data_IF_880172170370
#
_entry.id   IF_880172170370
#
_cell.length_a   1.000
_cell.length_b   1.000
_cell.length_c   1.000
_cell.angle_alpha   90.00
_cell.angle_beta   90.00
_cell.angle_gamma   90.00
#
_symmetry.space_group_name_H-M   'P 1'
#
loop_
_entity.id
_entity.type
_entity.pdbx_description
1 polymer ?
#
# COMPACT_ATOMS: atom_id res chain seq x y z
N UNK A 1 14.27 -41.29 -15.71
CA UNK A 1 13.37 -40.08 -15.78
C UNK A 1 13.48 -39.19 -14.65
N UNK A 2 14.06 -38.08 -14.76
CA UNK A 2 14.33 -37.45 -13.01
C UNK A 2 12.86 -36.81 -12.91
N UNK A 3 12.22 -37.31 -11.69
CA UNK A 3 10.72 -36.00 -11.62
C UNK A 3 11.40 -34.89 -10.88
N UNK A 4 10.79 -33.91 -11.24
CA UNK A 4 11.48 -32.85 -10.54
C UNK A 4 10.01 -32.46 -9.72
N UNK A 5 11.10 -31.67 -8.62
CA UNK A 5 9.97 -31.73 -7.19
C UNK A 5 9.63 -29.92 -7.90
N UNK A 6 8.00 -29.55 -7.55
CA UNK A 6 7.33 -28.44 -8.36
C UNK A 6 7.49 -27.46 -6.91
N UNK A 7 8.41 -26.22 -7.46
CA UNK A 7 9.23 -24.84 -6.88
C UNK A 7 8.37 -24.75 -5.43
N UNK A 8 7.27 -25.06 -5.46
CA UNK A 8 6.58 -24.59 -3.80
C UNK A 8 6.45 -25.62 -3.28
N UNK A 9 6.92 -26.58 -3.42
CA UNK A 9 6.86 -28.04 -2.61
C UNK A 9 8.30 -27.78 -2.18
N UNK A 10 9.27 -26.92 -2.12
CA UNK A 10 10.79 -27.03 -2.23
C UNK A 10 10.75 -25.99 -0.68
N UNK A 11 11.23 -26.59 0.23
CA UNK A 11 11.94 -25.47 1.33
C UNK A 11 12.04 -23.81 0.33
N UNK A 12 12.91 -23.68 -0.72
CA UNK A 12 13.25 -22.97 -1.29
C UNK A 12 11.89 -21.66 -2.04
N UNK A 13 10.98 -22.27 -2.28
CA UNK A 13 9.61 -22.21 -2.80
C UNK A 13 8.81 -21.67 -1.68
N UNK A 14 9.10 -22.32 -0.55
CA UNK A 14 7.69 -21.99 0.37
C UNK A 14 8.32 -20.58 1.25
N UNK A 15 9.88 -20.36 1.18
CA UNK A 15 11.10 -19.25 1.57
C UNK A 15 10.08 -18.22 0.92
N UNK A 16 10.54 -18.12 -0.83
CA UNK A 16 9.95 -16.89 -1.55
C UNK A 16 8.36 -16.73 -1.05
N UNK A 17 7.40 -17.93 -0.80
CA UNK A 17 5.87 -17.11 -0.63
C UNK A 17 6.03 -16.52 0.67
N UNK A 18 7.04 -16.77 1.73
CA UNK A 18 7.02 -16.23 2.71
C UNK A 18 7.24 -14.75 2.68
N UNK A 19 8.64 -14.83 2.35
CA UNK A 19 8.70 -13.66 1.43
C UNK A 19 8.19 -12.61 1.13
N UNK A 20 7.77 -13.09 -0.11
CA UNK A 20 6.09 -12.18 -0.64
C UNK A 20 5.18 -12.08 -0.04
N UNK A 21 4.40 -12.79 0.87
CA UNK A 21 3.60 -12.39 2.33
C UNK A 21 4.32 -11.66 2.80
N UNK A 22 5.36 -11.51 3.61
CA UNK A 22 6.25 -10.37 4.02
C UNK A 22 6.05 -8.91 3.48
N UNK A 23 6.22 -9.16 2.50
CA UNK A 23 6.68 -7.50 2.07
C UNK A 23 5.07 -7.42 1.37
N UNK A 24 4.37 -8.04 0.88
CA UNK A 24 2.92 -7.84 0.56
C UNK A 24 1.86 -7.36 1.90
N UNK A 25 2.36 -7.62 3.23
CA UNK A 25 1.60 -6.85 4.46
C UNK A 25 2.60 -5.75 4.79
N UNK A 26 3.60 -5.31 4.58
CA UNK A 26 4.41 -4.52 4.76
C UNK A 26 4.24 -2.97 3.96
N UNK A 27 3.96 -3.73 2.41
CA UNK A 27 3.32 -2.80 1.73
C UNK A 27 2.17 -2.53 1.80
N UNK A 28 1.07 -3.33 2.17
CA UNK A 28 -0.08 -2.73 2.76
C UNK A 28 -0.46 -2.10 3.62
N UNK A 29 0.73 -2.24 4.79
CA UNK A 29 0.15 -1.17 5.96
C UNK A 29 1.14 0.11 5.58
N UNK A 30 2.24 0.20 4.56
CA UNK A 30 2.54 2.14 4.36
C UNK A 30 1.43 2.25 3.10
N UNK A 31 0.79 1.73 2.68
CA UNK A 31 -0.41 2.15 1.90
C UNK A 31 -1.82 2.68 2.58
N UNK A 32 -1.92 1.74 3.88
CA UNK A 32 -3.17 1.97 4.37
C UNK A 32 -2.80 3.17 5.56
N UNK A 33 -1.63 3.27 5.73
CA UNK A 33 -1.05 4.74 6.65
C UNK A 33 -1.52 6.17 5.81
N UNK A 34 -0.81 6.01 4.47
CA UNK A 34 -0.63 7.35 3.65
C UNK A 34 -2.22 7.38 3.29
N UNK A 35 -3.04 6.48 2.72
CA UNK A 35 -4.40 6.66 2.99
C UNK A 35 -5.11 7.49 4.40
N UNK A 36 -4.77 6.48 5.55
CA UNK A 36 -4.87 7.25 6.59
C UNK A 36 -4.86 8.92 6.79
N UNK A 37 -3.65 9.12 6.18
CA UNK A 37 -3.11 10.54 6.36
C UNK A 37 -3.73 11.46 5.07
N UNK A 38 -4.03 10.86 4.19
CA UNK A 38 -4.59 11.87 3.41
C UNK A 38 -6.34 12.03 3.51
N UNK A 39 -7.09 11.35 3.99
CA UNK A 39 -8.14 11.39 4.33
C UNK A 39 -7.92 12.18 5.78
N UNK A 40 -7.38 11.99 6.46
CA UNK A 40 -6.99 12.95 7.92
C UNK A 40 -6.79 14.28 7.20
N UNK A 41 -5.83 15.00 6.44
CA UNK A 41 -5.78 16.02 5.95
C UNK A 41 -6.99 16.62 5.21
N UNK A 42 -7.46 15.69 4.23
CA UNK A 42 -8.86 16.14 3.96
C UNK A 42 -9.79 16.75 5.15
N UNK A 43 -10.16 16.13 6.25
CA UNK A 43 -10.97 16.35 6.99
C UNK A 43 -10.31 17.66 7.32
N UNK A 44 -9.50 17.69 8.00
CA UNK A 44 -8.70 18.99 8.54
C UNK A 44 -8.64 20.38 7.45
N UNK A 45 -8.68 20.28 6.62
CA UNK A 45 -8.70 21.49 5.74
C UNK A 45 -10.48 21.48 4.95
N UNK A 46 -11.19 21.01 5.65
CA UNK A 46 -12.75 20.40 5.33
C UNK A 46 -13.03 20.58 3.64
N UNK A 47 -11.94 19.76 3.29
CA UNK A 47 -12.65 18.96 1.99
C UNK A 47 -13.19 18.23 1.76
N UNK A 48 -13.78 17.58 0.66
CA UNK A 48 -14.61 16.45 0.86
C UNK A 48 -13.57 15.34 1.22
N UNK A 49 -14.06 14.49 1.74
CA UNK A 49 -13.31 12.87 1.84
C UNK A 49 -13.23 12.19 1.24
N UNK A 50 -12.37 11.40 0.47
CA UNK A 50 -12.09 10.63 -0.45
C UNK A 50 -12.76 8.98 0.23
N UNK A 51 -13.17 8.02 -0.18
CA UNK A 51 -13.68 6.97 0.40
C UNK A 51 -12.26 6.01 0.40
N UNK A 52 -11.94 5.50 1.93
CA UNK A 52 -10.85 4.42 1.94
C UNK A 52 -10.93 3.60 0.18
N UNK A 53 -12.10 3.06 -0.02
CA UNK A 53 -11.99 2.05 -1.42
C UNK A 53 -11.14 2.91 -2.76
N UNK A 54 -11.64 4.02 -2.59
CA UNK A 54 -11.35 4.63 -4.03
C UNK A 54 -9.96 4.79 -4.26
N UNK A 55 -9.61 5.30 -2.90
CA UNK A 55 -7.75 5.41 -2.26
C UNK A 55 -6.78 4.48 -2.72
N UNK A 56 -7.67 3.21 -1.83
CA UNK A 56 -6.77 2.15 -2.42
C UNK A 56 -6.77 1.12 -3.62
N UNK A 57 -7.64 2.02 -4.02
CA UNK A 57 -7.37 1.36 -5.88
C UNK A 57 -6.22 2.29 -6.77
N UNK A 58 -5.88 3.60 -6.28
CA UNK A 58 -5.07 4.43 -6.77
C UNK A 58 -3.49 3.96 -6.67
N UNK A 59 -2.74 3.93 -7.79
CA UNK A 59 -1.27 3.90 -7.22
C UNK A 59 -0.64 4.29 -6.16
N UNK A 60 0.76 4.02 -5.19
CA UNK A 60 1.11 4.61 -4.16
C UNK A 60 1.65 5.63 -4.19
N UNK A 61 2.09 5.84 -5.92
CA UNK A 61 3.00 7.48 -6.63
C UNK A 61 1.15 8.11 -6.35
N UNK A 62 0.26 7.95 -6.59
CA UNK A 62 -0.53 8.74 -7.07
C UNK A 62 -0.81 9.33 -5.72
N UNK A 63 -0.95 8.54 -4.26
CA UNK A 63 -1.71 8.72 -3.10
C UNK A 63 -0.19 9.60 -2.46
N UNK A 64 0.85 9.80 -2.72
CA UNK A 64 1.79 10.27 -2.51
C UNK A 64 1.58 11.58 -3.47
N UNK A 65 1.64 11.92 -4.17
CA UNK A 65 0.87 13.29 -4.99
C UNK A 65 -0.24 13.67 -4.41
N UNK A 66 -1.42 13.17 -3.60
CA UNK A 66 -2.47 13.56 -3.04
C UNK A 66 -2.14 13.96 -2.00
N UNK A 67 -1.23 13.31 -0.89
CA UNK A 67 -0.71 13.92 -0.33
C UNK A 67 0.12 15.14 0.07
N UNK A 68 1.27 15.30 -0.80
CA UNK A 68 1.60 16.71 -0.66
C UNK A 68 0.83 17.59 -0.92
N UNK A 69 0.58 17.55 -1.96
CA UNK A 69 -0.78 18.75 -2.05
C UNK A 69 -1.49 19.40 -1.04
N UNK A 70 -2.04 18.23 -0.11
CA UNK A 70 -2.49 18.12 1.08
C UNK A 70 -1.93 19.32 2.17
N UNK A 71 -0.78 18.54 1.95
CA UNK A 71 0.44 18.89 3.00
C UNK A 71 0.67 20.13 2.92
N UNK A 72 0.94 20.54 1.71
CA UNK A 72 1.53 22.06 1.28
C UNK A 72 -0.08 23.08 1.12
N UNK A 73 -1.08 22.64 1.35
CA UNK A 73 -1.93 23.57 1.89
C UNK A 73 -2.74 23.59 3.87
N UNK A 74 -1.83 22.61 4.17
CA UNK A 74 -1.60 23.00 5.84
C UNK A 74 -0.79 23.46 6.65
N UNK A 75 0.66 23.96 5.62
CA UNK A 75 1.31 24.34 5.77
C UNK A 75 1.26 26.23 5.49
N UNK A 76 0.10 26.63 4.93
CA UNK A 76 -0.24 28.26 4.68
C UNK A 76 -1.13 28.60 6.15
#
# INVERSE_FOLDING_TARGET
MLELTPLDKTAAGQELIQIGMRQGIEQGINKGELIGEIRMAQRILKRTVSSRQELAEKPVEELKEIFHLLESELDE
#
